data_IF_519490109393
#
_entry.id   IF_519490109393
#
_cell.length_a   1.000
_cell.length_b   1.000
_cell.length_c   1.000
_cell.angle_alpha   90.00
_cell.angle_beta   90.00
_cell.angle_gamma   90.00
#
_symmetry.space_group_name_H-M   'P 1'
#
loop_
_entity.id
_entity.type
_entity.pdbx_description
1 polymer ?
#
# COMPACT_ATOMS: atom_id res chain seq x y z
N UNK A 1 33.19 -19.45 -4.46
CA UNK A 1 31.32 -19.57 -4.23
C UNK A 1 31.20 -17.88 -3.68
N UNK A 2 31.97 -17.36 -2.73
CA UNK A 2 31.82 -15.59 -2.49
C UNK A 2 31.81 -14.72 -3.37
N UNK A 3 32.65 -14.58 -4.57
CA UNK A 3 32.31 -14.05 -5.59
C UNK A 3 31.30 -14.14 -6.43
N UNK A 4 30.57 -15.56 -6.19
CA UNK A 4 29.61 -15.48 -7.38
C UNK A 4 28.18 -15.12 -6.30
N UNK A 5 28.23 -15.38 -5.21
CA UNK A 5 27.16 -14.66 -4.48
C UNK A 5 27.29 -13.17 -4.50
N UNK A 6 28.12 -12.40 -4.39
CA UNK A 6 28.47 -10.64 -5.02
C UNK A 6 27.92 -10.37 -6.21
N UNK A 7 28.19 -11.52 -7.21
CA UNK A 7 27.96 -11.02 -8.58
C UNK A 7 26.34 -11.23 -8.68
N UNK A 8 25.84 -12.05 -7.94
CA UNK A 8 24.57 -12.12 -8.24
C UNK A 8 23.28 -11.08 -7.79
N UNK A 9 23.93 -10.91 -6.23
CA UNK A 9 23.13 -9.83 -5.85
C UNK A 9 23.26 -8.12 -6.83
N UNK A 10 23.94 -8.26 -7.66
CA UNK A 10 23.87 -6.84 -8.36
C UNK A 10 23.02 -7.00 -9.63
N UNK A 11 22.69 -8.07 -9.84
CA UNK A 11 21.52 -8.19 -11.37
C UNK A 11 20.42 -7.79 -10.24
N UNK A 12 19.74 -7.82 -9.37
CA UNK A 12 18.20 -7.91 -8.95
C UNK A 12 18.12 -6.17 -8.68
N UNK A 13 18.95 -5.63 -9.24
CA UNK A 13 18.79 -3.99 -8.42
C UNK A 13 17.90 -3.25 -9.21
N UNK A 14 17.20 -3.69 -10.61
CA UNK A 14 16.49 -2.97 -11.43
C UNK A 14 14.90 -3.32 -10.95
N UNK A 15 14.74 -3.81 -10.14
CA UNK A 15 13.01 -4.69 -10.43
C UNK A 15 12.58 -2.89 -9.90
N UNK A 16 11.75 -2.24 -11.00
CA UNK A 16 10.43 -0.65 -10.83
C UNK A 16 9.41 -1.46 -10.14
N UNK A 17 9.25 -1.58 -9.14
CA UNK A 17 7.66 -1.57 -8.12
C UNK A 17 7.21 -0.12 -9.12
N UNK A 18 5.52 -0.56 -9.32
CA UNK A 18 5.00 0.30 -9.59
C UNK A 18 4.53 1.65 -8.63
N UNK A 19 4.78 2.63 -9.50
CA UNK A 19 4.64 3.96 -8.52
C UNK A 19 2.93 4.47 -8.51
N UNK A 20 2.99 4.96 -7.08
CA UNK A 20 1.51 5.45 -6.77
C UNK A 20 0.87 6.40 -8.00
N UNK A 21 2.02 7.26 -8.62
CA UNK A 21 1.45 8.46 -9.49
C UNK A 21 0.58 7.75 -10.86
N UNK A 22 1.50 6.45 -11.33
CA UNK A 22 1.63 5.89 -12.47
C UNK A 22 -0.54 5.13 -12.03
N UNK A 23 -0.26 4.95 -11.30
CA UNK A 23 -1.41 4.00 -10.50
C UNK A 23 -2.68 5.11 -10.50
N UNK A 24 -2.59 6.49 -9.91
CA UNK A 24 -3.62 7.03 -9.78
C UNK A 24 -3.92 7.84 -11.46
N UNK A 25 -3.47 7.89 -12.24
CA UNK A 25 -2.94 7.85 -13.95
C UNK A 25 -3.96 6.97 -14.54
N UNK A 26 -4.06 5.71 -14.07
CA UNK A 26 -4.55 4.45 -14.51
C UNK A 26 -6.10 5.08 -14.18
N UNK A 27 -5.74 4.61 -12.35
CA UNK A 27 -7.63 4.94 -12.17
C UNK A 27 -8.66 6.47 -12.74
N UNK A 28 -7.59 7.35 -12.74
CA UNK A 28 -8.33 8.66 -13.15
C UNK A 28 -8.98 8.51 -14.62
N UNK A 29 -8.24 7.78 -15.45
CA UNK A 29 -8.53 7.61 -17.04
C UNK A 29 -9.25 6.69 -17.14
N UNK A 30 -9.95 5.63 -16.49
CA UNK A 30 -10.57 4.50 -16.59
C UNK A 30 -12.36 5.28 -16.78
N UNK A 31 -12.92 5.87 -16.10
CA UNK A 31 -13.79 6.73 -16.21
C UNK A 31 -14.19 7.62 -17.43
N UNK A 32 -13.06 8.45 -18.14
CA UNK A 32 -12.85 8.87 -19.23
C UNK A 32 -12.87 7.95 -20.32
N UNK A 33 -12.15 6.62 -20.20
CA UNK A 33 -12.38 5.58 -21.39
C UNK A 33 -13.68 4.89 -21.48
N UNK A 34 -14.44 4.90 -19.98
CA UNK A 34 -15.72 4.20 -20.49
C UNK A 34 -16.50 4.91 -21.42
N UNK A 35 -17.14 6.37 -21.32
CA UNK A 35 -17.66 7.09 -21.72
C UNK A 35 -17.26 7.87 -23.18
N UNK A 36 -15.59 6.67 -23.28
CA UNK A 36 -15.80 6.79 -25.20
C UNK A 36 -16.66 5.59 -25.82
N UNK A 37 -17.49 6.06 -26.82
CA UNK A 37 -18.27 5.21 -27.69
C UNK A 37 -16.76 4.45 -28.48
N UNK A 38 -15.53 4.90 -28.32
CA UNK A 38 -14.75 3.99 -29.52
C UNK A 38 -14.18 2.21 -28.73
N UNK A 39 -14.47 0.90 -29.34
CA UNK A 39 -14.56 -0.42 -28.77
C UNK A 39 -12.90 -0.79 -28.27
N UNK A 40 -11.47 0.89 -28.52
CA UNK A 40 -10.29 0.04 -28.15
C UNK A 40 -10.32 0.99 -26.95
N UNK A 41 -11.03 2.00 -26.83
CA UNK A 41 -11.65 2.86 -25.39
C UNK A 41 -11.91 2.05 -24.82
N UNK A 42 -12.83 1.24 -24.36
CA UNK A 42 -13.30 0.65 -23.67
C UNK A 42 -12.59 -1.21 -23.37
N UNK A 43 -11.92 -1.40 -24.61
CA UNK A 43 -11.27 -2.81 -24.33
C UNK A 43 -10.49 -2.34 -23.63
N UNK A 44 -9.78 -1.22 -23.41
CA UNK A 44 -8.71 -0.64 -22.14
C UNK A 44 -9.53 -0.43 -21.08
N UNK A 45 -10.25 0.25 -20.65
CA UNK A 45 -11.29 0.57 -19.83
C UNK A 45 -11.02 -0.61 -18.43
N UNK A 46 -11.56 -2.16 -19.35
CA UNK A 46 -11.76 -3.23 -18.92
C UNK A 46 -10.74 -3.58 -18.64
N UNK A 47 -9.70 -3.51 -19.55
CA UNK A 47 -8.26 -4.02 -19.48
C UNK A 47 -7.59 -3.88 -17.67
N UNK A 48 -7.78 -1.85 -17.82
CA UNK A 48 -7.24 -1.07 -16.55
C UNK A 48 -8.19 -1.77 -15.43
N UNK A 49 -9.20 -1.76 -15.31
CA UNK A 49 -10.58 -2.34 -14.04
C UNK A 49 -9.35 -3.58 -13.49
N UNK A 50 -9.52 -4.66 -14.78
CA UNK A 50 -8.31 -5.80 -14.13
C UNK A 50 -7.39 -5.71 -13.35
N UNK A 51 -6.19 -4.87 -13.98
CA UNK A 51 -5.02 -4.68 -13.68
C UNK A 51 -5.36 -3.97 -11.97
N UNK A 52 -6.16 -2.93 -11.90
CA UNK A 52 -6.52 -2.30 -10.79
C UNK A 52 -7.16 -3.33 -9.29
N UNK A 53 -7.72 -4.13 -9.78
CA UNK A 53 -8.30 -5.10 -9.39
C UNK A 53 -7.60 -6.16 -8.57
N UNK A 54 -6.71 -7.02 -9.85
CA UNK A 54 -5.48 -7.53 -8.98
C UNK A 54 -4.87 -7.19 -8.32
N UNK A 55 -3.33 -6.12 -8.90
CA UNK A 55 -2.89 -5.10 -8.07
C UNK A 55 -3.42 -5.42 -6.27
N UNK A 56 -5.29 -4.53 -5.68
CA UNK A 56 -5.37 -4.57 -5.17
C UNK A 56 -5.51 -5.60 -3.90
N UNK A 57 -6.67 -7.01 -4.66
CA UNK A 57 -5.94 -8.87 -4.23
C UNK A 57 -4.74 -8.21 -3.90
N UNK A 58 -3.78 -8.23 -4.45
CA UNK A 58 -2.54 -8.91 -4.45
C UNK A 58 -1.97 -8.17 -3.29
N UNK A 59 -2.18 -7.17 -3.30
CA UNK A 59 -1.89 -6.33 -1.84
C UNK A 59 -2.14 -6.56 -1.06
N UNK A 60 -3.58 -6.92 -0.69
CA UNK A 60 -4.51 -7.05 0.30
C UNK A 60 -3.69 -7.85 0.95
N UNK A 61 -3.81 -9.51 0.05
CA UNK A 61 -3.16 -10.52 0.65
C UNK A 61 -1.87 -10.35 1.29
N UNK A 62 -0.96 -10.05 0.48
CA UNK A 62 0.08 -9.69 0.70
C UNK A 62 0.33 -9.18 2.27
N UNK A 63 -0.71 -7.91 2.62
CA UNK A 63 -0.19 -7.17 3.58
C UNK A 63 -0.77 -7.85 4.80
N UNK A 64 -2.02 -8.58 4.70
CA UNK A 64 -2.76 -9.30 5.55
C UNK A 64 -1.43 -11.24 5.91
N UNK A 65 -1.25 -11.53 4.66
CA UNK A 65 0.01 -12.80 5.22
C UNK A 65 0.92 -11.93 6.14
N UNK A 66 1.44 -10.83 5.72
CA UNK A 66 2.22 -10.14 6.64
C UNK A 66 1.90 -9.65 8.05
N UNK A 67 0.72 -8.96 8.11
CA UNK A 67 0.25 -8.90 9.43
C UNK A 67 0.10 -9.94 10.66
N UNK A 68 -0.36 -11.44 9.53
CA UNK A 68 -0.23 -12.05 10.27
C UNK A 68 0.82 -12.95 10.71
N UNK A 69 1.80 -12.56 10.04
CA UNK A 69 3.60 -13.31 10.42
C UNK A 69 3.59 -12.48 11.97
N UNK A 70 3.44 -10.90 11.74
CA UNK A 70 4.10 -10.01 12.46
C UNK A 70 2.74 -9.84 13.50
N UNK A 71 1.82 -10.35 13.76
CA UNK A 71 0.66 -10.54 15.24
C UNK A 71 1.32 -12.27 15.83
N UNK A 72 1.91 -13.04 14.99
CA UNK A 72 2.57 -14.61 15.84
C UNK A 72 3.97 -14.00 16.39
N UNK A 73 4.08 -12.83 16.58
CA UNK A 73 5.60 -12.16 16.90
C UNK A 73 5.14 -10.82 18.08
N UNK A 74 3.60 -10.95 18.62
CA UNK A 74 3.48 -9.91 19.51
C UNK A 74 3.55 -8.83 18.84
N UNK A 75 3.19 -8.26 17.63
CA UNK A 75 3.60 -6.99 16.91
C UNK A 75 3.21 -6.71 15.97
N UNK A 76 1.87 -6.91 15.92
CA UNK A 76 0.60 -6.71 14.28
C UNK A 76 1.24 -5.29 13.66
N UNK A 77 1.06 -5.19 12.40
CA UNK A 77 1.69 -3.77 11.80
C UNK A 77 -0.24 -3.35 11.90
N UNK A 78 -1.23 -3.79 11.32
CA UNK A 78 -2.29 -3.02 11.77
C UNK A 78 -3.24 -4.21 12.33
N UNK A 79 -4.29 -3.39 12.91
CA UNK A 79 -5.75 -4.34 13.91
C UNK A 79 -6.41 -4.34 13.03
N UNK A 80 -7.06 -5.40 12.10
CA UNK A 80 -8.67 -5.25 11.39
C UNK A 80 -9.46 -6.04 12.20
N UNK A 81 -10.71 -5.29 12.46
CA UNK A 81 -12.00 -5.57 13.18
C UNK A 81 -12.05 -6.72 12.48
N UNK A 82 -12.91 -7.68 13.58
CA UNK A 82 -13.82 -8.96 12.99
C UNK A 82 -14.70 -8.85 11.66
N UNK A 83 -14.37 -9.71 11.45
CA UNK A 83 -15.37 -9.56 10.18
C UNK A 83 -15.17 -8.34 8.63
N UNK A 84 -13.99 -7.87 8.91
CA UNK A 84 -13.81 -7.09 7.92
C UNK A 84 -12.79 -7.49 7.42
N UNK A 85 -12.71 -7.55 5.81
CA UNK A 85 -12.07 -8.19 5.29
C UNK A 85 -10.91 -6.85 3.48
N UNK A 86 -9.90 -6.97 3.70
CA UNK A 86 -9.49 -6.34 2.83
C UNK A 86 -9.62 -6.79 1.26
N UNK A 87 -10.39 -6.30 0.59
CA UNK A 87 -10.91 -6.61 -0.66
C UNK A 87 -10.52 -5.73 -1.58
N UNK A 88 -10.62 -5.85 -2.84
CA UNK A 88 -10.49 -5.04 -3.98
C UNK A 88 -10.60 -3.55 -4.39
N UNK A 89 -12.22 -3.59 -3.99
CA UNK A 89 -12.97 -2.38 -3.57
C UNK A 89 -12.55 -1.50 -2.32
N UNK A 90 -12.39 -1.95 -1.25
CA UNK A 90 -11.82 -1.39 -0.05
C UNK A 90 -10.14 -1.08 -0.30
N UNK A 91 -9.33 -1.53 -1.11
CA UNK A 91 -8.29 -1.58 -1.19
C UNK A 91 -7.99 -0.10 -1.98
N UNK A 92 -8.31 -0.29 -3.11
CA UNK A 92 -8.65 0.82 -4.01
C UNK A 92 -8.81 2.18 -3.57
N UNK A 93 -10.05 1.66 -3.02
CA UNK A 93 -10.48 3.38 -2.50
C UNK A 93 -9.43 3.99 -1.01
N UNK A 94 -9.08 3.22 -0.41
CA UNK A 94 -8.07 3.29 1.08
C UNK A 94 -6.68 3.88 0.12
N UNK A 95 -6.36 3.11 -1.23
CA UNK A 95 -5.45 3.82 -1.91
C UNK A 95 -5.35 5.20 -2.06
N UNK A 96 -6.31 5.26 -2.80
CA UNK A 96 -6.82 6.58 -3.71
C UNK A 96 -6.84 7.38 -2.66
N UNK A 97 -7.78 7.01 -1.45
CA UNK A 97 -7.75 7.70 -0.15
C UNK A 97 -6.72 8.89 0.20
N UNK A 98 -5.68 7.72 0.37
CA UNK A 98 -4.29 8.18 1.26
C UNK A 98 -3.86 8.40 0.46
N UNK A 99 -3.73 8.56 -0.88
CA UNK A 99 -2.78 9.78 -1.64
C UNK A 99 -2.94 10.67 -1.98
N UNK A 100 -4.58 10.99 -1.79
CA UNK A 100 -5.17 12.25 -1.81
C UNK A 100 -4.80 13.16 -0.60
N UNK A 101 -4.40 12.37 0.42
CA UNK A 101 -4.50 12.74 2.04
C UNK A 101 -2.86 12.62 2.11
N UNK A 102 -1.88 12.53 1.75
CA UNK A 102 -0.58 12.62 1.44
C UNK A 102 -0.47 13.75 1.41
N UNK A 103 0.29 15.23 1.80
CA UNK A 103 0.57 16.03 2.02
C UNK A 103 1.91 16.55 0.52
N UNK A 104 1.32 17.51 -0.05
CA UNK A 104 1.82 17.83 -1.55
C UNK A 104 3.19 18.36 -0.77
N UNK A 105 3.64 18.68 0.01
CA UNK A 105 4.65 18.94 0.81
C UNK A 105 6.01 17.78 1.02
N UNK A 106 5.06 16.50 1.00
CA UNK A 106 6.14 15.37 0.62
C UNK A 106 7.15 15.67 -0.54
N UNK A 107 8.11 15.49 -0.96
CA UNK A 107 9.04 15.59 -1.89
C UNK A 107 8.69 14.26 -2.89
N UNK A 108 8.14 13.45 -1.95
CA UNK A 108 8.87 12.05 -2.17
C UNK A 108 7.37 11.09 -2.68
N UNK A 109 6.21 12.22 -2.60
CA UNK A 109 4.54 11.69 -2.33
C UNK A 109 4.58 10.51 -3.95
N UNK A 110 4.66 10.86 -5.23
CA UNK A 110 4.85 10.41 -6.31
C UNK A 110 5.32 9.18 -6.75
N UNK A 111 6.66 9.15 -5.95
CA UNK A 111 7.30 7.91 -6.18
C UNK A 111 7.66 7.01 -4.92
N UNK A 112 6.43 6.90 -4.37
CA UNK A 112 6.10 5.83 -3.64
C UNK A 112 5.53 5.42 -4.15
N UNK A 113 5.59 3.48 -3.69
CA UNK A 113 5.25 2.89 -4.48
C UNK A 113 3.45 2.67 -4.24
N UNK A 114 2.30 1.65 -4.87
CA UNK A 114 1.19 1.26 -4.61
C UNK A 114 1.52 0.58 -3.26
N UNK A 115 2.03 -0.27 -2.90
CA UNK A 115 1.89 -1.31 -1.62
C UNK A 115 2.26 -0.22 0.07
N UNK A 116 3.02 0.44 -0.96
CA UNK A 116 3.55 1.88 0.27
C UNK A 116 2.76 2.87 0.84
N UNK A 117 2.09 3.11 0.06
CA UNK A 117 0.60 3.93 0.02
C UNK A 117 -0.40 3.13 0.62
N UNK A 118 -0.86 1.84 0.37
CA UNK A 118 -2.06 1.05 0.55
C UNK A 118 -1.58 0.55 1.88
N UNK A 119 -0.12 0.61 2.76
CA UNK A 119 0.09 0.31 3.86
C UNK A 119 -0.04 1.29 5.07
N UNK A 120 0.21 2.47 4.42
CA UNK A 120 0.22 3.50 5.36
C UNK A 120 -1.49 3.93 5.33
N UNK A 121 -2.33 3.82 4.51
CA UNK A 121 -3.30 3.98 4.37
C UNK A 121 -3.91 2.80 5.69
N UNK A 122 -4.14 1.56 5.18
CA UNK A 122 -4.23 0.43 6.26
C UNK A 122 -4.35 0.70 7.90
N UNK A 123 -2.58 1.13 7.77
CA UNK A 123 -1.61 1.13 9.64
C UNK A 123 -2.76 2.35 10.03
N UNK A 124 -3.08 3.52 9.41
CA UNK A 124 -3.97 4.77 9.63
C UNK A 124 -4.98 4.60 10.17
N UNK A 125 -5.96 3.79 9.14
CA UNK A 125 -7.79 3.54 9.37
C UNK A 125 -7.73 2.20 10.72
N UNK A 126 -6.58 1.29 10.71
CA UNK A 126 -6.73 0.52 11.38
C UNK A 126 -5.40 0.30 12.50
N UNK A 127 -5.81 1.41 13.68
CA UNK A 127 -4.43 1.36 14.44
C UNK A 127 -4.59 0.38 15.32
N UNK A 128 -3.72 -0.34 15.79
CA UNK A 128 -3.20 -1.08 16.93
C UNK A 128 -3.28 -0.25 18.22
N UNK A 129 -3.82 -1.12 19.45
CA UNK A 129 -3.71 -0.48 20.57
C UNK A 129 -2.73 -0.48 21.01
N UNK A 130 -1.94 0.71 21.30
CA UNK A 130 -0.82 0.61 21.91
C UNK A 130 -0.79 0.01 23.63
N UNK A 131 0.02 -1.33 23.93
CA UNK A 131 0.36 -1.90 25.17
C UNK A 131 0.51 -1.08 26.06
N UNK A 132 -0.25 -1.20 27.52
CA UNK A 132 0.18 -0.20 28.48
C UNK A 132 1.57 -0.14 28.50
N UNK A 133 2.54 -1.13 28.20
CA UNK A 133 4.00 -0.71 28.05
C UNK A 133 4.76 0.29 26.93
N UNK A 134 3.92 0.18 26.21
CA UNK A 134 4.25 1.17 25.19
C UNK A 134 3.75 2.63 25.27
N UNK A 135 2.86 2.50 26.21
CA UNK A 135 2.19 3.77 26.50
C UNK A 135 3.16 4.31 27.76
N UNK A 136 3.53 3.78 28.15
CA UNK A 136 4.57 4.21 29.76
C UNK A 136 5.63 4.58 28.90
N UNK A 137 6.32 3.65 27.81
CA UNK A 137 7.46 4.23 27.66
C UNK A 137 7.42 5.49 26.32
N UNK A 138 6.11 5.45 25.86
CA UNK A 138 5.99 6.82 25.09
C UNK A 138 6.01 8.12 26.03
N UNK A 139 5.35 7.66 27.08
CA UNK A 139 4.88 8.96 28.29
C UNK A 139 6.36 9.37 28.61
N UNK A 140 7.53 8.70 29.16
CA UNK A 140 8.64 8.80 29.76
C UNK A 140 9.47 9.34 28.20
N UNK A 141 9.18 8.91 27.23
CA UNK A 141 10.42 9.38 25.96
C UNK A 141 9.62 10.74 25.73
N UNK A 142 8.73 11.28 26.51
CA UNK A 142 7.97 12.63 26.02
C UNK A 142 8.14 13.39 27.64
N UNK A 143 8.26 12.97 28.54
CA UNK A 143 9.23 13.73 29.27
C UNK A 143 10.87 14.15 29.46
N UNK A 144 11.33 13.46 28.90
CA UNK A 144 12.96 13.47 28.55
C UNK A 144 13.52 14.32 27.68
N UNK A 145 12.22 14.85 26.60
CA UNK A 145 12.54 15.52 25.16
C UNK A 145 11.73 17.04 25.99
N UNK A 146 12.29 17.06 27.22
CA UNK A 146 11.59 18.79 27.07
C UNK A 146 13.01 19.48 28.41
#
# INVERSE_FOLDING_TARGET
>A
MRFLLISLSLIFGNVHADTINNYMNIANNIPQMEIKADPQAQAWARSARHVLTITCESIAETLTQANDAAKMQGKPIFCLPQGVQLNSITMNELIQQTYKEISSQRSDKDTMTVSQVALLGISKQFPCQQSPADKQMAHVASLLSH
#
